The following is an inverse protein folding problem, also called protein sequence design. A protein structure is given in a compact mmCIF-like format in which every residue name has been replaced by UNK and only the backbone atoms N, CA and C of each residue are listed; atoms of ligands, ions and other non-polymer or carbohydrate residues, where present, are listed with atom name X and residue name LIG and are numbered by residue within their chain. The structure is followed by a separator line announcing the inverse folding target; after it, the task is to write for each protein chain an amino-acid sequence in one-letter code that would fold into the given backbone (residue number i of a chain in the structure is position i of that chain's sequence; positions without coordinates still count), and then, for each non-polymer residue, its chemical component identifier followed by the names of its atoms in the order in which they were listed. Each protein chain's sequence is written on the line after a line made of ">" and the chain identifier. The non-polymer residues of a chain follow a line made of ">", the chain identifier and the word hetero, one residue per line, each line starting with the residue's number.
data_IF_363691924212
#
_entry.id   IF_363691924212
#
_cell.length_a   1.000
_cell.length_b   1.000
_cell.length_c   1.000
_cell.angle_alpha   90.00
_cell.angle_beta   90.00
_cell.angle_gamma   90.00
#
_symmetry.space_group_name_H-M   'P 1'
#
loop_
_entity.id
_entity.type
_entity.pdbx_description
1 polymer ?
#
# COMPACT_ATOMS: atom_id res chain seq x y z
N UNK A 1 10.26 16.04 -35.82
CA UNK A 1 9.86 15.18 -34.52
C UNK A 1 8.83 16.41 -33.29
N UNK A 2 8.41 16.68 -33.28
CA UNK A 2 7.38 17.45 -32.66
C UNK A 2 7.66 16.63 -30.84
N UNK A 3 8.65 16.95 -29.76
CA UNK A 3 8.52 16.84 -28.58
C UNK A 3 7.11 17.33 -27.51
N UNK A 4 6.23 16.30 -27.70
CA UNK A 4 5.04 16.64 -27.10
C UNK A 4 5.58 16.44 -25.94
N UNK A 5 5.27 17.92 -25.19
CA UNK A 5 6.24 18.34 -23.75
C UNK A 5 5.12 17.62 -23.19
N UNK A 6 5.74 16.45 -22.13
CA UNK A 6 4.97 15.68 -21.02
C UNK A 6 4.31 16.67 -20.24
N UNK A 7 2.95 17.42 -19.84
CA UNK A 7 2.38 18.06 -19.06
C UNK A 7 3.06 17.33 -17.74
N UNK A 8 3.44 18.29 -16.86
CA UNK A 8 3.75 18.09 -15.61
C UNK A 8 2.62 17.45 -14.82
N UNK A 9 2.79 16.20 -14.05
CA UNK A 9 1.60 15.80 -13.45
C UNK A 9 2.15 16.17 -11.79
N UNK A 10 1.27 17.03 -10.94
CA UNK A 10 1.37 17.59 -9.65
C UNK A 10 0.85 16.66 -8.73
N UNK A 11 1.99 16.37 -7.62
CA UNK A 11 1.74 15.68 -6.84
C UNK A 11 0.93 15.02 -6.23
N UNK A 12 -0.81 16.29 -5.79
CA UNK A 12 -1.65 16.00 -5.03
C UNK A 12 -2.79 15.02 -6.32
N UNK A 13 -2.46 16.09 -7.66
CA UNK A 13 -3.32 15.20 -8.87
C UNK A 13 -2.79 14.13 -8.76
N UNK A 14 -1.52 13.48 -9.10
CA UNK A 14 -1.75 12.28 -9.26
C UNK A 14 -1.43 11.18 -8.55
N UNK A 15 -1.63 11.96 -7.27
CA UNK A 15 -1.75 10.83 -6.28
C UNK A 15 -3.34 10.30 -5.80
N UNK A 16 -4.04 11.83 -5.87
CA UNK A 16 -5.51 11.63 -5.44
C UNK A 16 -6.18 10.59 -7.21
N UNK A 17 -5.47 10.35 -8.45
CA UNK A 17 -5.72 8.73 -9.00
C UNK A 17 -5.32 8.30 -8.41
N UNK A 18 -3.94 7.63 -8.17
CA UNK A 18 -3.73 6.80 -7.24
C UNK A 18 -4.52 6.07 -6.23
N UNK A 19 -4.77 7.24 -5.64
CA UNK A 19 -5.86 6.61 -4.14
C UNK A 19 -6.92 5.89 -4.67
N UNK A 20 -7.88 6.13 -6.12
CA UNK A 20 -8.65 6.06 -6.56
C UNK A 20 -8.80 4.44 -6.89
N UNK A 21 -7.39 4.16 -7.58
CA UNK A 21 -7.13 2.77 -7.61
C UNK A 21 -6.70 2.17 -6.58
N UNK A 22 -6.22 2.38 -5.56
CA UNK A 22 -6.31 2.31 -3.99
C UNK A 22 -6.94 1.51 -3.54
N UNK A 23 -7.83 2.27 -3.38
CA UNK A 23 -9.53 2.40 -3.52
C UNK A 23 -10.48 1.51 -3.46
N UNK A 24 -10.69 1.46 -5.19
CA UNK A 24 -11.15 -0.21 -5.92
C UNK A 24 -10.68 -0.94 -5.23
N UNK A 25 -8.92 -1.63 -5.52
CA UNK A 25 -8.32 -1.98 -4.65
C UNK A 25 -8.54 -2.87 -3.67
N UNK A 26 -9.17 -1.67 -2.02
CA UNK A 26 -9.51 -1.79 -0.91
C UNK A 26 -11.19 -2.63 -0.93
N UNK A 27 -11.85 -2.14 -1.92
CA UNK A 27 -13.28 -2.57 -1.71
C UNK A 27 -13.08 -4.08 -2.44
N UNK A 28 -12.45 -4.64 -3.41
CA UNK A 28 -12.25 -6.04 -3.76
C UNK A 28 -11.78 -6.64 -3.05
N UNK A 29 -10.82 -6.36 -2.20
CA UNK A 29 -10.48 -6.84 -0.92
C UNK A 29 -11.56 -7.12 -0.05
N UNK A 30 -12.09 -5.92 -0.11
CA UNK A 30 -13.34 -6.42 1.14
C UNK A 30 -14.54 -7.35 0.79
N UNK A 31 -14.70 -7.20 -0.54
CA UNK A 31 -15.57 -8.08 -1.46
C UNK A 31 -17.06 -7.19 -1.50
N UNK A 32 -16.95 -5.96 -1.56
CA UNK A 32 -17.83 -4.86 -1.81
C UNK A 32 -17.48 -5.11 -3.33
N UNK A 33 -18.69 -4.70 -4.02
CA UNK A 33 -19.37 -4.72 -5.63
C UNK A 33 -18.33 -3.94 -6.30
N UNK A 34 -17.59 -3.82 -6.68
CA UNK A 34 -16.28 -3.71 -7.42
C UNK A 34 -15.85 -4.49 -8.44
N UNK A 35 -15.99 -3.90 -10.01
CA UNK A 35 -15.32 -4.42 -11.02
C UNK A 35 -13.57 -5.12 -10.60
N UNK A 36 -13.70 -5.89 -11.52
CA UNK A 36 -11.76 -6.37 -11.15
C UNK A 36 -10.96 -5.32 -12.20
N UNK A 37 -9.79 -4.82 -12.07
CA UNK A 37 -8.96 -4.21 -12.45
C UNK A 37 -8.80 -4.92 -14.08
N UNK A 38 -9.33 -3.95 -15.16
CA UNK A 38 -8.63 -4.27 -16.53
C UNK A 38 -7.38 -3.94 -16.75
N UNK A 39 -7.06 -4.14 -18.19
CA UNK A 39 -5.76 -3.77 -18.50
C UNK A 39 -5.37 -2.63 -18.69
N UNK A 40 -6.28 -1.26 -19.13
CA UNK A 40 -6.62 -0.32 -19.14
C UNK A 40 -6.13 0.19 -17.83
N UNK A 41 -6.71 -0.06 -16.37
CA UNK A 41 -6.81 0.50 -15.41
C UNK A 41 -5.64 0.12 -15.08
N UNK A 42 -4.62 -1.07 -14.83
CA UNK A 42 -3.57 -1.06 -14.68
C UNK A 42 -2.17 -0.08 -15.28
N UNK A 43 -2.60 -0.21 -16.39
CA UNK A 43 -1.80 0.99 -17.50
C UNK A 43 -1.96 2.50 -17.21
N UNK A 44 -3.29 2.43 -16.60
CA UNK A 44 -3.32 4.31 -16.45
C UNK A 44 -3.17 4.14 -14.85
N UNK A 45 -2.83 3.66 -13.90
CA UNK A 45 -1.89 3.76 -12.63
C UNK A 45 -0.46 3.09 -12.74
N UNK A 46 0.07 2.28 -13.67
CA UNK A 46 1.58 2.47 -13.83
C UNK A 46 2.53 3.76 -14.23
N UNK A 47 1.43 4.13 -15.51
CA UNK A 47 1.90 5.08 -16.33
C UNK A 47 1.66 6.66 -15.51
N UNK A 48 0.57 6.87 -14.33
CA UNK A 48 0.93 7.84 -13.24
C UNK A 48 2.09 7.92 -12.50
N UNK A 49 2.43 6.32 -11.69
CA UNK A 49 3.54 6.41 -11.04
C UNK A 49 4.94 7.12 -12.37
N UNK A 50 4.85 6.15 -13.40
CA UNK A 50 5.91 6.54 -13.96
C UNK A 50 6.26 8.11 -14.60
N UNK A 51 5.19 8.35 -14.65
CA UNK A 51 5.30 10.13 -15.33
C UNK A 51 5.81 11.25 -14.38
N UNK A 52 5.51 10.90 -12.98
CA UNK A 52 5.51 11.20 -11.69
C UNK A 52 7.30 10.84 -11.09
N UNK A 53 7.27 9.98 -11.50
CA UNK A 53 9.36 9.38 -11.26
C UNK A 53 9.99 9.94 -12.45
N UNK A 54 9.54 10.51 -13.85
CA UNK A 54 10.49 10.83 -14.66
C UNK A 54 10.35 12.12 -15.32
N UNK A 55 9.51 13.37 -14.37
CA UNK A 55 9.55 14.16 -14.48
C UNK A 55 11.07 14.36 -13.98
N UNK A 56 11.05 16.09 -14.73
CA UNK A 56 12.33 16.85 -14.41
C UNK A 56 12.29 17.26 -13.08
N UNK A 57 13.13 17.55 -12.57
CA UNK A 57 13.32 18.27 -11.11
C UNK A 57 12.83 19.78 -11.37
N UNK A 58 11.94 20.69 -10.13
CA UNK A 58 11.59 19.86 -9.13
C UNK A 58 10.48 18.76 -8.66
N UNK A 59 10.26 18.28 -9.76
CA UNK A 59 9.00 17.52 -9.94
C UNK A 59 9.24 16.11 -9.83
N UNK A 60 10.13 15.22 -9.71
CA UNK A 60 10.54 14.41 -9.16
C UNK A 60 10.05 13.69 -8.15
N UNK A 61 9.25 13.09 -7.68
CA UNK A 61 8.26 12.03 -6.72
C UNK A 61 8.51 11.41 -6.36
N UNK A 62 9.69 10.71 -6.30
CA UNK A 62 9.70 8.80 -6.20
C UNK A 62 10.12 8.81 -4.86
N UNK A 63 10.56 9.78 -3.91
CA UNK A 63 10.69 9.65 -2.73
C UNK A 63 9.38 9.68 -2.17
N UNK A 64 8.66 10.72 -2.44
CA UNK A 64 7.47 10.90 -1.76
C UNK A 64 6.27 9.86 -2.15
N UNK A 65 6.44 9.02 -3.11
CA UNK A 65 5.53 8.15 -3.88
C UNK A 65 5.75 6.15 -3.16
N UNK A 66 7.16 6.64 -2.57
CA UNK A 66 8.00 5.38 -1.98
C UNK A 66 7.25 5.40 -0.25
N UNK A 67 7.13 6.71 -0.02
CA UNK A 67 6.82 7.09 1.71
C UNK A 67 5.21 6.56 1.53
N UNK A 68 4.94 7.17 0.40
CA UNK A 68 2.71 7.18 -0.24
C UNK A 68 2.73 5.66 -0.35
N UNK A 69 3.25 4.54 -0.68
CA UNK A 69 3.01 3.55 -0.75
C UNK A 69 2.83 2.70 0.88
N UNK A 70 4.25 2.70 1.39
CA UNK A 70 4.25 2.25 2.62
C UNK A 70 2.65 2.65 3.26
N UNK A 71 2.30 4.31 3.45
CA UNK A 71 1.59 4.90 4.10
C UNK A 71 0.02 4.31 3.32
N UNK A 72 0.10 3.78 2.40
CA UNK A 72 -1.11 3.19 2.03
C UNK A 72 -1.44 2.05 2.62
N UNK A 73 -0.80 0.89 3.04
CA UNK A 73 -0.70 -0.35 4.12
C UNK A 73 -1.03 0.16 5.14
N UNK A 74 -0.53 1.30 5.98
CA UNK A 74 -0.68 1.69 7.04
C UNK A 74 -2.05 1.94 7.47
N UNK A 75 -3.02 2.69 6.48
CA UNK A 75 -4.06 3.37 6.48
C UNK A 75 -4.83 2.28 6.36
N UNK A 76 -4.86 1.11 5.35
CA UNK A 76 -5.62 0.03 5.37
C UNK A 76 -5.41 -0.64 6.61
N UNK A 77 -4.00 -1.20 7.28
CA UNK A 77 -4.27 -2.13 8.21
C UNK A 77 -5.35 -1.31 9.50
N UNK A 78 -4.60 0.02 9.83
CA UNK A 78 -5.41 0.77 10.37
C UNK A 78 -6.88 1.04 10.89
N UNK A 79 -7.49 0.98 9.26
CA UNK A 79 -8.73 1.79 9.21
C UNK A 79 -9.83 0.47 8.75
N UNK A 80 -9.18 -0.76 8.67
CA UNK A 80 -10.16 -2.22 8.22
C UNK A 80 -9.65 -3.20 9.22
N UNK A 81 -7.57 -3.41 9.25
CA UNK A 81 -7.99 -5.06 9.63
C UNK A 81 -7.85 -5.26 11.05
N UNK A 82 -7.29 -3.73 11.80
CA UNK A 82 -6.94 -3.59 13.39
C UNK A 82 -8.64 -3.75 13.95
N UNK A 83 -9.76 -2.75 12.90
CA UNK A 83 -10.94 -3.30 13.92
C UNK A 83 -12.11 -4.42 14.00
N UNK A 84 -11.68 -4.72 12.42
CA UNK A 84 -11.94 -6.56 12.21
C UNK A 84 -11.46 -7.41 13.39
N UNK A 85 -10.13 -7.29 13.73
CA UNK A 85 -9.59 -8.31 14.61
C UNK A 85 -10.06 -8.04 16.13
N UNK A 86 -10.28 -6.62 16.87
CA UNK A 86 -10.38 -6.65 18.01
C UNK A 86 -12.00 -6.65 18.27
N UNK A 87 -12.85 -7.38 17.22
CA UNK A 87 -14.29 -7.56 17.54
C UNK A 87 -14.24 -8.97 17.89
N UNK A 88 -13.40 -9.71 17.19
CA UNK A 88 -13.37 -11.00 17.14
C UNK A 88 -13.01 -11.97 18.32
N UNK A 89 -13.01 -12.95 18.56
CA UNK A 89 -12.05 -13.33 19.89
C UNK A 89 -11.57 -15.01 19.51
N UNK A 90 -10.70 -15.70 20.15
CA UNK A 90 -10.12 -16.71 20.14
C UNK A 90 -10.24 -17.64 18.79
N UNK A 91 -10.91 -18.42 18.18
CA UNK A 91 -10.75 -18.88 16.88
C UNK A 91 -11.28 -18.23 15.89
N UNK A 92 -12.16 -17.20 16.23
CA UNK A 92 -12.76 -16.74 14.91
C UNK A 92 -11.66 -15.32 14.59
N UNK A 93 -10.72 -14.84 15.84
CA UNK A 93 -10.01 -13.74 15.57
C UNK A 93 -8.86 -14.53 14.62
N UNK A 94 -8.43 -15.87 15.08
CA UNK A 94 -7.05 -16.46 14.50
C UNK A 94 -7.91 -17.01 12.10
N UNK A 95 -8.98 -16.89 12.18
CA UNK A 95 -10.14 -17.02 10.88
C UNK A 95 -9.61 -16.07 10.23
N UNK A 96 -10.05 -14.96 10.83
CA UNK A 96 -10.24 -13.42 10.16
C UNK A 96 -8.58 -13.32 10.13
N UNK A 97 -7.59 -13.12 11.09
CA UNK A 97 -6.47 -13.19 10.62
C UNK A 97 -5.74 -13.69 9.23
N UNK A 98 -5.78 -14.94 9.34
CA UNK A 98 -5.23 -15.80 7.98
C UNK A 98 -6.22 -15.04 6.78
N UNK A 99 -7.23 -14.32 6.75
CA UNK A 99 -7.89 -14.07 5.85
C UNK A 99 -7.50 -12.72 5.54
N UNK A 100 -7.24 -11.84 6.38
CA UNK A 100 -6.43 -10.89 6.65
C UNK A 100 -5.06 -10.64 5.88
N UNK A 101 -4.92 -11.54 6.42
CA UNK A 101 -2.97 -11.48 5.59
C UNK A 101 -3.63 -12.00 4.11
N UNK A 102 -4.10 -13.03 4.02
CA UNK A 102 -4.37 -13.48 2.60
C UNK A 102 -4.78 -12.54 1.44
N UNK A 103 -5.57 -11.34 2.36
CA UNK A 103 -5.60 -9.86 1.56
C UNK A 103 -4.95 -9.15 1.37
N UNK A 104 -3.99 -9.38 2.30
CA UNK A 104 -2.77 -8.03 2.63
C UNK A 104 -1.54 -8.30 1.17
N UNK A 105 -1.55 -10.14 1.20
CA UNK A 105 -0.68 -10.00 0.12
C UNK A 105 -1.22 -10.27 -1.00
N UNK A 106 -2.36 -9.91 -1.66
CA UNK A 106 -3.02 -9.91 -3.19
C UNK A 106 -2.86 -8.27 -3.15
N UNK A 107 -3.12 -7.34 -1.62
CA UNK A 107 -2.37 -5.95 -1.78
C UNK A 107 -1.02 -4.97 -2.36
N UNK A 108 -0.50 -6.23 -1.63
CA UNK A 108 1.47 -6.15 -1.88
C UNK A 108 1.23 -6.67 -3.26
N UNK A 109 0.91 -7.47 -3.65
CA UNK A 109 1.01 -7.83 -5.42
C UNK A 109 0.81 -6.66 -6.26
N UNK A 110 -0.55 -6.54 -5.85
CA UNK A 110 -1.03 -5.31 -6.57
C UNK A 110 -0.17 -3.97 -7.22
N UNK A 111 -0.06 -3.27 -5.69
CA UNK A 111 0.73 -1.90 -5.69
C UNK A 111 2.18 -2.50 -5.79
N UNK A 112 2.63 -3.70 -5.61
CA UNK A 112 4.12 -3.76 -6.13
C UNK A 112 4.21 -3.24 -7.56
N UNK A 113 2.97 -4.03 -8.33
CA UNK A 113 2.84 -3.85 -10.03
C UNK A 113 2.75 -3.13 -10.18
N UNK A 114 1.79 -1.84 -9.57
CA UNK A 114 1.62 -0.58 -10.39
C UNK A 114 2.66 0.58 -10.21
N UNK A 115 3.77 0.23 -8.76
CA UNK A 115 4.82 1.22 -7.87
C UNK A 115 5.89 0.84 -8.86
N UNK A 116 5.97 -0.20 -9.85
CA UNK A 116 7.25 -1.18 -10.03
C UNK A 116 8.48 -0.48 -10.84
N UNK A 117 8.47 0.81 -10.98
CA UNK A 117 9.60 1.33 -11.95
C UNK A 117 10.10 2.09 -10.49
N UNK A 118 9.47 2.51 -9.41
CA UNK A 118 10.81 2.30 -7.83
C UNK A 118 11.56 1.39 -7.88
N UNK A 119 10.48 0.04 -7.54
CA UNK A 119 12.01 -1.10 -7.73
C UNK A 119 12.90 -1.08 -8.36
N UNK A 120 12.73 -0.95 -10.08
CA UNK A 120 13.62 -1.01 -10.90
C UNK A 120 14.50 0.26 -11.01
N UNK A 121 13.81 1.46 -10.72
CA UNK A 121 15.29 2.48 -11.15
C UNK A 121 15.62 3.70 -9.51
N UNK A 122 14.24 3.60 -8.57
CA UNK A 122 14.77 4.57 -7.60
C UNK A 122 15.47 3.82 -6.20
N UNK A 123 15.12 2.66 -6.16
CA UNK A 123 15.34 1.73 -5.46
C UNK A 123 16.28 0.98 -5.21
N UNK A 124 16.70 0.68 -6.31
CA UNK A 124 18.34 0.08 -6.81
C UNK A 124 19.23 0.90 -6.76
N UNK A 125 19.20 2.03 -7.44
CA UNK A 125 20.06 3.35 -7.17
C UNK A 125 20.15 3.55 -5.76
N UNK A 126 19.38 3.57 -4.17
CA UNK A 126 19.36 3.68 -3.36
C UNK A 126 19.64 3.00 -2.17
N UNK A 127 19.52 1.45 -2.57
CA UNK A 127 19.93 0.76 -1.60
C UNK A 127 18.80 1.02 -1.01
N UNK A 128 17.67 1.16 -1.25
CA UNK A 128 16.38 1.46 0.04
C UNK A 128 16.05 -0.15 0.14
N UNK A 129 14.87 -0.67 0.55
CA UNK A 129 14.02 -1.82 0.30
C UNK A 129 13.37 -2.11 -0.36
N UNK A 130 13.12 -3.21 -1.11
CA UNK A 130 12.23 -3.05 -2.01
C UNK A 130 10.85 -3.31 -1.52
N UNK A 131 10.13 -2.78 -2.60
CA UNK A 131 8.39 -2.53 -2.38
C UNK A 131 7.86 -3.93 -1.99
N UNK A 132 8.06 -5.44 -2.19
CA UNK A 132 7.41 -6.23 -1.93
C UNK A 132 7.87 -6.56 -0.13
N UNK A 133 9.04 -6.31 0.37
CA UNK A 133 9.28 -6.73 1.46
C UNK A 133 9.04 -5.42 2.50
N UNK A 134 8.94 -3.95 1.93
CA UNK A 134 8.07 -3.15 2.44
C UNK A 134 6.47 -3.33 2.70
N UNK A 135 5.90 -3.72 2.33
CA UNK A 135 4.53 -4.40 2.01
C UNK A 135 4.49 -5.45 2.82
N UNK A 136 5.30 -6.35 2.93
CA UNK A 136 4.88 -7.49 3.70
C UNK A 136 5.55 -7.21 5.04
N UNK A 137 6.36 -5.97 5.39
CA UNK A 137 6.73 -5.83 6.11
C UNK A 137 5.80 -5.25 7.32
N UNK A 138 4.70 -4.30 6.98
CA UNK A 138 3.55 -3.45 7.46
C UNK A 138 2.83 -4.32 8.15
N UNK A 139 2.81 -5.50 7.93
CA UNK A 139 1.81 -6.50 8.04
C UNK A 139 1.78 -7.03 9.51
N UNK A 140 3.38 -7.08 9.38
CA UNK A 140 4.30 -8.27 10.67
C UNK A 140 4.60 -6.92 11.81
N UNK A 141 4.89 -6.07 11.22
CA UNK A 141 4.79 -4.71 12.30
C UNK A 141 3.49 -4.92 13.35
N UNK A 142 2.38 -4.41 12.51
CA UNK A 142 1.58 -5.06 13.17
C UNK A 142 1.21 -6.20 14.33
N UNK A 143 1.06 -7.20 13.95
CA UNK A 143 0.94 -8.26 14.35
C UNK A 143 1.83 -8.56 15.74
N UNK A 144 3.41 -7.87 15.76
CA UNK A 144 4.38 -7.79 16.59
C UNK A 144 4.02 -6.35 17.77
N UNK A 145 3.50 -5.56 16.75
CA UNK A 145 3.08 -4.03 17.91
C UNK A 145 1.51 -4.64 18.89
N UNK A 146 0.82 -5.64 18.62
CA UNK A 146 -0.39 -6.11 19.02
C UNK A 146 -0.27 -7.46 20.02
N UNK A 147 1.00 -7.95 20.08
CA UNK A 147 1.34 -8.82 20.76
C UNK A 147 2.36 -7.98 22.07
N UNK A 148 3.09 -6.95 21.81
CA UNK A 148 3.73 -5.81 22.47
C UNK A 148 2.66 -5.46 23.56
N UNK A 149 1.74 -4.84 22.92
CA UNK A 149 0.78 -3.83 23.64
C UNK A 149 -0.45 -5.16 24.71
N UNK A 150 -0.77 -6.07 24.22
CA UNK A 150 -1.04 -7.16 25.33
C UNK A 150 -0.63 -7.67 26.73
N UNK A 151 1.07 -7.77 26.23
CA UNK A 151 2.07 -8.47 27.44
C UNK A 151 2.14 -7.28 28.15
N UNK A 152 2.16 -5.93 27.60
CA UNK A 152 2.22 -4.24 28.45
C UNK A 152 0.97 -4.18 29.42
N UNK A 153 0.07 -4.33 28.70
CA UNK A 153 -1.50 -4.59 29.44
C UNK A 153 -1.75 -5.42 30.35
N UNK A 154 -0.82 -6.77 30.21
CA UNK A 154 -1.28 -7.94 31.06
C UNK A 154 -0.11 -7.72 32.18
N UNK A 155 0.94 -6.72 32.06
CA UNK A 155 2.10 -6.25 33.28
C UNK A 155 1.44 -5.28 33.92
N UNK A 156 0.85 -4.43 33.25
CA UNK A 156 -0.39 -3.39 33.98
C UNK A 156 -1.28 -3.36 34.89
N UNK A 157 -1.59 -4.28 34.14
CA UNK A 157 -3.08 -5.18 35.26
C UNK A 157 -2.78 -5.92 36.29
N UNK A 158 -1.36 -6.10 37.00
CA UNK A 158 -1.32 -6.60 37.57
C UNK A 158 0.08 -5.91 39.33
N UNK A 159 -0.13 -4.34 38.56
CA UNK A 159 -0.05 -3.60 39.52
C UNK A 159 -0.88 -2.50 40.70
#
# INVERSE_FOLDING_TARGET
>A
MTTHERKTVDLEEGWAFMQKGITKLKNILEGKPEPQFSSEDYMMLYTTIYNMCTQKPPHDYSQQLYDKYRESFEEYISSMVLPSLREKHDEFMLRELVKRWSNHKVMVRWLSRFFHYLDRYFISRRSLLALREVGLSCFRDLVRNQRESKKCSHFLART
#
